data_IF_655016692529
#
_entry.id   IF_655016692529
#
_cell.length_a   1.000
_cell.length_b   1.000
_cell.length_c   1.000
_cell.angle_alpha   90.00
_cell.angle_beta   90.00
_cell.angle_gamma   90.00
#
_symmetry.space_group_name_H-M   'P 1'
#
loop_
_entity.id
_entity.type
_entity.pdbx_description
1 polymer ?
#
# COMPACT_ATOMS: atom_id res chain seq x y z
N UNK A 1 -3.58 11.38 -10.30
CA UNK A 1 -4.20 10.32 -10.31
C UNK A 1 -3.98 9.63 -9.27
N UNK A 2 -4.31 9.87 -7.87
CA UNK A 2 -3.60 8.95 -6.98
C UNK A 2 -5.28 7.98 -5.94
N UNK A 3 -6.18 8.10 -6.88
CA UNK A 3 -7.41 7.89 -6.38
C UNK A 3 -7.40 6.46 -6.08
N UNK A 4 -6.58 5.46 -6.12
CA UNK A 4 -6.88 3.83 -5.73
C UNK A 4 -5.75 3.39 -4.88
N UNK A 5 -5.06 4.54 -4.28
CA UNK A 5 -4.09 3.69 -3.08
C UNK A 5 -5.11 4.54 -2.02
N UNK A 6 -4.95 3.51 -0.90
CA UNK A 6 -6.05 3.53 0.59
C UNK A 6 -4.77 2.89 1.41
N UNK A 7 -5.29 3.41 2.65
CA UNK A 7 -4.44 2.93 3.34
C UNK A 7 -5.12 2.42 4.97
N UNK A 8 -4.84 1.03 5.21
CA UNK A 8 -4.99 0.46 6.65
C UNK A 8 -4.37 1.19 7.68
N UNK A 9 -5.12 1.51 8.95
CA UNK A 9 -4.52 1.78 9.79
C UNK A 9 -4.44 0.90 11.03
N UNK A 10 -3.78 0.50 11.44
CA UNK A 10 -3.40 -0.70 12.59
C UNK A 10 -2.75 -0.16 13.70
N UNK A 11 -3.13 -0.58 15.32
CA UNK A 11 -2.86 -0.15 16.20
C UNK A 11 -1.96 -1.57 16.67
N UNK A 12 -0.96 -1.94 16.57
CA UNK A 12 -0.68 -3.10 17.42
C UNK A 12 -0.05 -3.05 18.72
N UNK A 13 -0.73 -2.64 19.78
CA UNK A 13 -0.14 -2.25 20.97
C UNK A 13 -0.10 -0.73 21.33
N UNK A 14 1.14 -0.70 21.42
CA UNK A 14 2.11 0.60 21.41
C UNK A 14 2.02 1.38 19.89
N UNK A 15 2.27 0.22 19.18
CA UNK A 15 2.79 1.08 17.54
C UNK A 15 2.12 0.91 16.75
N UNK A 16 1.30 2.34 15.99
CA UNK A 16 0.74 2.45 15.28
C UNK A 16 1.40 2.24 13.93
N UNK A 17 1.13 1.14 12.82
CA UNK A 17 1.25 0.40 11.64
C UNK A 17 0.79 0.93 10.86
N UNK A 18 1.10 0.90 9.58
CA UNK A 18 0.50 1.58 8.30
C UNK A 18 0.18 0.71 7.33
N UNK A 19 -0.70 -0.14 6.31
CA UNK A 19 -0.12 -0.39 5.05
C UNK A 19 -0.82 -0.10 4.00
N UNK A 20 -0.56 0.12 2.87
CA UNK A 20 -0.48 1.24 1.64
C UNK A 20 -0.91 -0.12 1.06
N UNK A 21 -2.21 -0.09 0.58
CA UNK A 21 -3.01 -1.07 -0.36
C UNK A 21 -3.74 -0.61 -2.22
N UNK A 22 -3.66 -1.39 -2.77
CA UNK A 22 -4.60 -1.08 -4.06
C UNK A 22 -5.70 -1.95 -4.24
N UNK A 23 -6.60 -1.97 -4.54
CA UNK A 23 -7.92 -2.64 -5.08
C UNK A 23 -7.86 -2.92 -6.25
N UNK A 24 -7.36 -4.10 -6.96
CA UNK A 24 -7.18 -4.49 -8.29
C UNK A 24 -8.73 -4.77 -8.92
N UNK A 25 -8.70 -4.87 -10.12
CA UNK A 25 -10.27 -5.48 -10.48
C UNK A 25 -10.30 -7.20 -9.83
N UNK A 26 -10.77 -7.74 -10.17
CA UNK A 26 -11.14 -9.29 -9.99
C UNK A 26 -11.26 -9.08 -8.27
N UNK A 27 -11.66 -8.18 -7.43
CA UNK A 27 -11.94 -8.08 -5.81
C UNK A 27 -10.69 -8.77 -5.41
N UNK A 28 -9.37 -8.32 -5.91
CA UNK A 28 -8.32 -8.27 -5.41
C UNK A 28 -7.43 -7.43 -4.44
N UNK A 29 -6.83 -7.40 -3.48
CA UNK A 29 -6.07 -6.45 -2.58
C UNK A 29 -4.95 -6.94 -2.37
N UNK A 30 -4.19 -6.07 -3.53
CA UNK A 30 -2.55 -6.04 -3.24
C UNK A 30 -2.33 -4.74 -1.91
N UNK A 31 -1.25 -5.65 -1.12
CA UNK A 31 -0.30 -4.75 -0.34
C UNK A 31 0.76 -4.38 -0.20
N UNK A 32 0.60 -3.46 -0.47
CA UNK A 32 1.76 -2.83 -1.70
C UNK A 32 3.08 -2.31 -0.19
N UNK A 33 2.80 -1.59 0.61
CA UNK A 33 3.73 -1.25 1.25
C UNK A 33 3.44 -1.65 3.17
N UNK A 34 4.01 -1.66 3.77
CA UNK A 34 3.77 -1.80 5.65
C UNK A 34 4.91 -1.20 6.23
N UNK A 35 4.73 0.16 7.00
CA UNK A 35 5.73 0.63 7.66
C UNK A 35 4.81 0.69 9.30
N UNK A 36 5.67 1.20 10.40
CA UNK A 36 5.92 2.24 11.41
C UNK A 36 5.14 3.09 11.25
N UNK A 37 4.20 4.05 12.06
CA UNK A 37 4.59 5.72 12.06
C UNK A 37 5.43 6.24 13.08
N UNK A 38 6.20 6.62 12.68
CA UNK A 38 7.00 7.10 13.49
C UNK A 38 7.06 9.10 13.76
N UNK A 39 6.80 9.02 12.73
CA UNK A 39 6.42 11.01 12.66
C UNK A 39 4.66 11.11 11.81
N UNK A 40 4.45 12.33 12.18
CA UNK A 40 3.30 12.78 11.79
C UNK A 40 3.04 12.88 10.23
N UNK A 41 4.17 13.02 9.32
CA UNK A 41 4.23 13.00 8.22
C UNK A 41 5.08 11.98 7.43
N UNK A 42 4.77 11.25 6.74
CA UNK A 42 5.70 10.11 6.58
C UNK A 42 5.88 10.18 4.71
N UNK A 43 6.43 11.15 4.53
CA UNK A 43 6.02 11.69 2.91
C UNK A 43 7.35 10.76 2.37
N UNK A 44 8.46 10.48 2.80
CA UNK A 44 9.17 8.90 1.97
C UNK A 44 8.53 7.59 2.06
N UNK A 45 7.66 7.53 3.08
CA UNK A 45 6.92 5.96 2.93
C UNK A 45 5.79 6.09 1.79
N UNK A 46 5.47 7.61 1.80
CA UNK A 46 4.07 7.56 0.73
C UNK A 46 4.74 7.22 -0.53
N UNK A 47 5.69 8.36 -1.22
CA UNK A 47 6.30 7.92 -1.76
C UNK A 47 6.77 6.47 -2.61
N UNK A 48 7.38 5.46 -1.44
CA UNK A 48 7.65 4.59 -1.38
C UNK A 48 6.56 3.65 -1.96
N UNK A 49 5.58 3.69 -1.34
CA UNK A 49 4.22 3.31 -1.51
C UNK A 49 3.41 3.67 -2.89
N UNK A 50 3.75 4.55 -3.38
CA UNK A 50 3.48 5.33 -5.02
C UNK A 50 4.44 4.64 -6.11
N UNK A 51 5.71 4.33 -5.50
CA UNK A 51 6.65 3.33 -6.14
C UNK A 51 6.24 2.54 -6.61
N UNK A 52 6.22 1.87 -5.42
CA UNK A 52 5.69 0.21 -5.28
C UNK A 52 4.06 0.17 -6.21
N UNK A 53 3.57 0.86 -6.40
CA UNK A 53 2.40 0.75 -6.55
C UNK A 53 3.28 0.93 -8.83
N UNK A 54 3.60 1.91 -8.56
CA UNK A 54 3.47 2.16 -10.11
C UNK A 54 4.53 0.71 -10.78
N UNK A 55 5.26 -0.02 -9.70
CA UNK A 55 5.64 -1.01 -10.45
C UNK A 55 5.14 -2.52 -10.43
N UNK A 56 4.37 -2.31 -9.41
CA UNK A 56 3.16 -3.21 -9.41
C UNK A 56 2.18 -3.05 -10.61
N UNK A 57 1.60 -2.06 -11.43
CA UNK A 57 0.86 -1.99 -12.49
C UNK A 57 1.93 -1.79 -13.44
N UNK A 58 2.94 -1.49 -13.56
CA UNK A 58 3.97 -1.95 -14.84
C UNK A 58 4.84 -3.02 -14.66
N UNK A 59 4.31 -3.75 -14.12
CA UNK A 59 5.04 -5.40 -14.06
C UNK A 59 3.77 -6.30 -14.02
N UNK A 60 2.01 -5.21 -14.40
CA UNK A 60 1.00 -5.86 -14.65
C UNK A 60 1.13 -7.34 -13.67
N UNK A 61 1.28 -7.14 -12.26
CA UNK A 61 1.16 -8.36 -11.60
C UNK A 61 -0.39 -8.84 -11.46
N UNK A 62 -1.08 -9.66 -12.72
CA UNK A 62 -1.88 -10.23 -12.76
C UNK A 62 -1.48 -11.13 -11.12
N UNK A 63 -1.69 -11.19 -10.62
CA UNK A 63 -1.81 -12.56 -9.16
C UNK A 63 -3.02 -13.35 -10.08
N UNK A 64 -2.60 -14.61 -11.00
CA UNK A 64 -3.37 -15.30 -11.52
C UNK A 64 -3.56 -16.27 -10.79
N UNK A 65 -4.93 -15.76 -10.83
CA UNK A 65 -6.31 -16.42 -10.07
C UNK A 65 -6.01 -18.63 -10.82
N UNK A 66 -5.18 -18.69 -9.91
CA UNK A 66 -4.98 -20.26 -9.89
C UNK A 66 -5.66 -20.55 -8.34
#
# INVERSE_FOLDING_TARGET
MHGKLRELRFHLSRDAVRITYWIAPGRRILLLTVFRKQRMRETAEIERAVQAMKRCVAEAHTADEE
#
